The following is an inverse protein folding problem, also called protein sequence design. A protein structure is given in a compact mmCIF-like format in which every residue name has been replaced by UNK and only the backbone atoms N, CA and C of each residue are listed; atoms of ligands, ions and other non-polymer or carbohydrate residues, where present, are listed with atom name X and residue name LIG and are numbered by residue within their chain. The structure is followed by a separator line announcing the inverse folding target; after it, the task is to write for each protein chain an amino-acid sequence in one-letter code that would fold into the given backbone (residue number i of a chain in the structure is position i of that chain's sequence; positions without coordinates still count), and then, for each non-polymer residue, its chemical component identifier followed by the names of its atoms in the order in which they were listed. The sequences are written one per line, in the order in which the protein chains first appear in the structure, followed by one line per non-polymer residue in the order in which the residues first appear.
data_IF_209819217793
#
_entry.id   IF_209819217793
#
_cell.length_a   1.000
_cell.length_b   1.000
_cell.length_c   1.000
_cell.angle_alpha   90.00
_cell.angle_beta   90.00
_cell.angle_gamma   90.00
#
_symmetry.space_group_name_H-M   'P 1'
#
loop_
_entity.id
_entity.type
_entity.pdbx_description
1 polymer ?
#
# COMPACT_ATOMS: atom_id res chain seq x y z
N UNK A 1 -3.10 -18.68 -17.17
CA UNK A 1 -3.03 -17.38 -16.51
C UNK A 1 -2.49 -16.44 -17.68
N UNK A 2 -3.19 -15.47 -17.68
CA UNK A 2 -2.98 -14.24 -18.47
C UNK A 2 -1.94 -13.22 -18.11
N UNK A 3 -1.01 -13.14 -18.56
CA UNK A 3 -0.08 -12.30 -18.58
C UNK A 3 -0.84 -11.22 -18.55
N UNK A 4 -0.34 -10.43 -17.84
CA UNK A 4 -0.77 -8.95 -17.17
C UNK A 4 0.65 -8.35 -18.19
N UNK A 5 0.04 -7.87 -19.43
CA UNK A 5 1.08 -6.33 -20.13
C UNK A 5 1.19 -5.22 -19.79
N UNK A 6 0.07 -4.68 -18.84
CA UNK A 6 -0.27 -3.49 -18.31
C UNK A 6 -0.89 -3.58 -17.26
N UNK A 7 -0.52 -3.14 -15.33
CA UNK A 7 -1.22 -2.19 -14.98
C UNK A 7 -0.83 -0.57 -14.71
N UNK A 8 -1.88 0.03 -14.69
CA UNK A 8 -2.11 1.58 -14.94
C UNK A 8 -2.63 1.78 -13.41
N UNK A 9 -1.45 2.52 -12.65
CA UNK A 9 -2.01 3.55 -11.16
C UNK A 9 -2.88 4.74 -11.46
N UNK A 10 -4.10 4.99 -10.76
CA UNK A 10 -4.42 6.55 -10.89
C UNK A 10 -5.31 6.67 -9.61
N UNK A 11 -5.50 7.94 -8.99
CA UNK A 11 -6.38 7.98 -7.84
C UNK A 11 -7.59 7.37 -7.88
N UNK A 12 -7.93 6.73 -6.39
CA UNK A 12 -9.36 6.62 -6.58
C UNK A 12 -10.30 7.35 -6.10
N UNK A 13 -11.16 7.02 -7.33
CA UNK A 13 -12.48 7.38 -6.54
C UNK A 13 -13.58 7.30 -6.37
N UNK A 14 -15.23 8.00 -5.93
CA UNK A 14 -15.76 7.31 -5.36
C UNK A 14 -16.63 6.13 -6.37
N UNK A 15 -16.54 6.30 -7.73
CA UNK A 15 -16.75 5.00 -8.30
C UNK A 15 -16.51 3.52 -8.18
N UNK A 16 -15.07 4.22 -7.42
CA UNK A 16 -14.39 2.53 -6.95
C UNK A 16 -14.46 2.35 -6.20
N UNK A 17 -15.27 2.77 -4.61
CA UNK A 17 -15.28 2.41 -4.00
C UNK A 17 -16.36 0.92 -3.52
N UNK A 18 -17.19 0.89 -4.18
CA UNK A 18 -18.39 -0.31 -4.58
C UNK A 18 -16.96 -1.66 -4.65
N UNK A 19 -16.47 -1.65 -5.82
CA UNK A 19 -15.22 -2.43 -6.35
C UNK A 19 -14.19 -2.50 -4.92
N UNK A 20 -13.55 -1.65 -4.47
CA UNK A 20 -12.35 -1.41 -3.58
C UNK A 20 -12.98 -2.44 -2.55
N UNK A 21 -14.43 -2.62 -1.85
CA UNK A 21 -14.94 -3.02 -0.25
C UNK A 21 -15.01 -4.95 -1.18
N UNK A 22 -15.58 -5.21 -2.29
CA UNK A 22 -15.32 -6.21 -2.71
C UNK A 22 -13.43 -6.90 -2.60
N UNK A 23 -12.52 -6.45 -2.99
CA UNK A 23 -11.73 -6.61 -2.69
C UNK A 23 -11.26 -6.38 -1.16
N UNK A 24 -11.74 -5.74 0.44
CA UNK A 24 -11.37 -5.40 1.03
C UNK A 24 -11.80 -6.35 1.90
N UNK A 25 -13.30 -7.30 1.50
CA UNK A 25 -14.15 -8.59 2.41
C UNK A 25 -12.84 -9.73 1.79
N UNK A 26 -12.32 -9.90 0.71
CA UNK A 26 -11.57 -10.79 0.50
C UNK A 26 -9.82 -10.86 1.15
N UNK A 27 -9.48 -9.61 1.34
CA UNK A 27 -8.33 -9.53 2.02
C UNK A 27 -8.31 -8.98 3.54
N UNK A 28 -9.31 -8.84 4.34
CA UNK A 28 -8.74 -8.21 5.73
C UNK A 28 -10.15 -8.90 6.40
N UNK A 29 -10.13 -9.71 7.37
CA UNK A 29 -11.08 -10.48 8.34
C UNK A 29 -11.85 -9.09 8.82
N UNK A 30 -11.69 -7.79 8.98
CA UNK A 30 -12.38 -7.18 9.58
C UNK A 30 -12.32 -5.59 8.39
N UNK A 31 -12.87 -5.87 7.20
CA UNK A 31 -13.13 -4.85 6.54
C UNK A 31 -13.54 -3.56 7.01
N UNK A 32 -13.10 -2.64 6.22
CA UNK A 32 -13.81 -1.20 6.54
C UNK A 32 -15.08 -1.17 5.63
N UNK A 33 -16.07 -0.32 6.96
CA UNK A 33 -17.41 0.06 5.91
C UNK A 33 -16.74 1.06 4.79
N UNK A 34 -18.45 0.97 3.97
CA UNK A 34 -18.19 2.12 2.76
C UNK A 34 -18.00 3.32 3.21
N UNK A 35 -19.02 3.87 4.47
CA UNK A 35 -18.55 5.40 4.96
C UNK A 35 -17.06 5.74 5.40
N UNK A 36 -16.36 4.81 5.38
CA UNK A 36 -14.84 5.42 6.17
C UNK A 36 -14.50 5.32 4.84
N UNK A 37 -14.45 4.63 4.04
CA UNK A 37 -13.63 5.13 2.56
C UNK A 37 -14.51 6.73 1.79
N UNK A 38 -15.67 6.65 1.65
CA UNK A 38 -16.32 8.12 1.59
C UNK A 38 -15.91 9.23 2.40
N UNK A 39 -15.83 8.90 3.60
CA UNK A 39 -15.06 10.35 4.54
C UNK A 39 -13.48 10.16 4.27
N UNK A 40 -13.03 8.83 3.92
CA UNK A 40 -10.86 9.27 3.25
C UNK A 40 -11.15 10.03 2.45
N UNK A 41 -11.94 9.75 1.57
CA UNK A 41 -11.93 10.69 0.18
C UNK A 41 -12.27 12.08 0.38
N UNK A 42 -13.55 12.15 0.37
CA UNK A 42 -14.16 13.72 0.79
C UNK A 42 -13.91 14.64 2.00
N UNK A 43 -13.21 14.30 2.83
CA UNK A 43 -13.01 14.66 4.35
C UNK A 43 -11.85 15.06 4.45
N UNK A 44 -10.89 14.05 4.50
CA UNK A 44 -9.68 13.99 4.90
C UNK A 44 -8.63 14.36 4.06
N UNK A 45 -7.94 15.19 4.27
CA UNK A 45 -6.92 15.86 3.46
C UNK A 45 -5.69 15.70 3.50
N UNK A 46 -5.45 14.85 4.67
CA UNK A 46 -4.28 13.86 4.83
C UNK A 46 -3.83 12.63 4.15
N UNK A 47 -5.21 12.39 3.95
CA UNK A 47 -5.26 10.79 3.02
C UNK A 47 -5.35 10.71 1.61
N UNK A 48 -4.09 9.70 0.99
CA UNK A 48 -4.08 9.58 -0.47
C UNK A 48 -4.17 7.79 -0.78
N UNK A 49 -4.96 8.13 -1.47
CA UNK A 49 -5.51 6.60 -1.93
C UNK A 49 -5.86 6.40 -3.70
N UNK A 50 -4.98 4.94 -4.10
CA UNK A 50 -4.37 4.93 -5.45
C UNK A 50 -5.71 3.59 -5.74
N UNK A 51 -5.18 3.22 -6.88
CA UNK A 51 -5.96 2.17 -7.62
C UNK A 51 -4.85 1.57 -8.43
N UNK A 52 -4.91 0.52 -8.16
CA UNK A 52 -4.29 -0.04 -9.84
C UNK A 52 -5.79 -0.87 -10.91
N UNK A 53 -5.32 -0.92 -11.93
CA UNK A 53 -6.30 -1.48 -12.99
C UNK A 53 -5.72 -2.36 -14.29
N UNK A 54 -5.99 -3.23 -14.57
CA UNK A 54 -5.51 -3.99 -15.90
C UNK A 54 -6.71 -4.39 -16.54
N UNK A 55 -6.71 -4.08 -17.92
CA UNK A 55 -7.87 -3.69 -18.61
C UNK A 55 -9.08 -3.35 -18.40
N UNK A 56 -9.26 -1.95 -17.50
CA UNK A 56 -9.88 -1.19 -17.60
C UNK A 56 -10.28 -2.03 -15.63
N UNK A 57 -10.09 -3.37 -15.53
CA UNK A 57 -10.50 -4.15 -14.41
C UNK A 57 -9.88 -3.23 -12.73
N UNK A 58 -10.69 -3.00 -12.24
CA UNK A 58 -9.41 -2.40 -10.67
C UNK A 58 -9.16 -3.88 -9.65
N UNK A 59 -7.97 -3.70 -9.82
CA UNK A 59 -7.63 -5.47 -9.22
C UNK A 59 -6.73 -4.89 -7.90
N UNK A 60 -6.70 -4.25 -7.77
CA UNK A 60 -5.82 -3.42 -6.22
C UNK A 60 -5.58 -2.09 -6.11
N UNK A 61 -6.02 -1.83 -4.67
CA UNK A 61 -5.98 -0.41 -3.93
C UNK A 61 -4.73 -0.41 -3.19
N UNK A 62 -4.28 1.02 -2.42
CA UNK A 62 -3.91 1.23 -1.21
C UNK A 62 -3.95 2.79 -0.99
N UNK A 63 -3.71 2.95 -0.24
CA UNK A 63 -3.40 4.35 1.41
C UNK A 63 -2.62 4.55 1.78
N UNK A 64 -2.45 5.96 2.08
CA UNK A 64 -1.65 6.27 3.39
C UNK A 64 -2.40 7.66 3.95
N UNK A 65 -1.81 8.02 4.74
CA UNK A 65 -2.04 9.40 5.45
C UNK A 65 -0.72 9.70 5.32
N UNK A 66 -0.50 11.47 5.09
CA UNK A 66 0.47 11.97 4.82
C UNK A 66 0.26 12.97 6.02
N UNK A 67 1.29 13.11 6.79
CA UNK A 67 0.96 14.48 8.64
C UNK A 67 2.25 14.56 8.46
N UNK A 68 1.96 16.13 8.32
CA UNK A 68 3.55 16.57 8.28
C UNK A 68 4.18 16.19 7.45
N UNK A 69 5.73 15.36 7.77
CA UNK A 69 6.49 14.58 6.91
C UNK A 69 7.05 13.31 6.97
N UNK A 70 5.86 12.68 8.13
CA UNK A 70 5.68 11.01 7.46
C UNK A 70 4.36 10.67 6.64
N UNK A 71 4.63 9.48 6.13
CA UNK A 71 3.49 8.97 5.53
C UNK A 71 3.26 7.91 6.49
N UNK A 72 2.04 7.88 6.55
CA UNK A 72 1.70 5.87 7.32
C UNK A 72 0.94 5.39 6.28
N UNK A 73 1.33 4.08 5.51
CA UNK A 73 0.52 3.05 5.01
C UNK A 73 -0.61 2.81 5.55
N UNK A 74 -2.22 3.08 5.47
CA UNK A 74 -3.09 2.79 5.90
C UNK A 74 -3.44 1.33 5.57
N UNK A 75 -3.68 1.10 4.39
CA UNK A 75 -4.05 -0.32 3.85
C UNK A 75 -3.36 -0.54 2.27
N UNK A 76 -2.80 -1.70 2.29
CA UNK A 76 -2.72 -2.42 0.67
C UNK A 76 -3.07 -3.92 0.01
N UNK A 77 -4.09 -4.05 -0.72
CA UNK A 77 -4.59 -4.84 -1.19
C UNK A 77 -5.07 -5.53 -2.50
N UNK A 78 -4.74 -6.55 -2.59
CA UNK A 78 -4.99 -6.82 -3.73
C UNK A 78 -5.80 -7.76 -4.22
N UNK A 79 -6.75 -7.90 -5.32
CA UNK A 79 -8.01 -9.41 -5.92
C UNK A 79 -6.91 -10.50 -5.70
N UNK A 80 -7.53 -11.82 -4.73
CA UNK A 80 -7.13 -12.97 -4.99
C UNK A 80 -7.02 -13.29 -6.26
N UNK A 81 -7.62 -13.06 -7.84
CA UNK A 81 -7.02 -13.46 -8.55
C UNK A 81 -5.83 -12.75 -9.48
N UNK A 82 -5.56 -11.85 -9.28
CA UNK A 82 -4.16 -11.15 -9.50
C UNK A 82 -3.42 -11.00 -8.71
N UNK A 83 -2.88 -11.46 -7.69
CA UNK A 83 -2.31 -12.16 -6.61
C UNK A 83 -0.81 -12.02 -7.09
N UNK A 84 0.48 -12.31 -6.58
CA UNK A 84 1.29 -13.03 -7.51
C UNK A 84 2.02 -12.40 -9.20
N UNK A 85 1.50 -11.30 -9.28
CA UNK A 85 1.90 -10.70 -10.57
C UNK A 85 1.92 -9.19 -10.13
N UNK A 86 3.24 -8.88 -9.06
CA UNK A 86 3.70 -7.36 -8.87
C UNK A 86 2.62 -6.37 -8.66
N UNK A 87 1.64 -6.75 -8.25
CA UNK A 87 0.71 -5.72 -8.35
C UNK A 87 0.69 -4.95 -6.96
N UNK A 88 0.71 -5.76 -5.91
CA UNK A 88 0.70 -4.85 -4.74
C UNK A 88 2.52 -3.81 -4.42
N UNK A 89 3.46 -4.58 -5.08
CA UNK A 89 4.45 -3.75 -5.37
C UNK A 89 4.23 -2.26 -6.11
N UNK A 90 3.61 -2.58 -7.14
CA UNK A 90 3.36 -1.48 -8.35
C UNK A 90 2.75 -0.57 -7.21
N UNK A 91 1.92 -0.81 -6.72
CA UNK A 91 0.83 -0.25 -5.56
C UNK A 91 2.04 0.59 -4.35
N UNK A 92 2.79 -0.19 -4.12
CA UNK A 92 3.83 0.37 -3.25
C UNK A 92 4.39 1.67 -3.38
N UNK A 93 5.01 1.70 -4.74
CA UNK A 93 5.78 2.59 -5.55
C UNK A 93 5.04 3.92 -5.57
N UNK A 94 4.08 3.24 -6.59
CA UNK A 94 2.95 4.28 -6.27
C UNK A 94 2.56 5.02 -5.03
N UNK A 95 2.53 4.64 -3.77
CA UNK A 95 2.14 5.43 -2.73
C UNK A 95 3.50 6.18 -2.35
N UNK A 96 4.97 5.85 -2.53
CA UNK A 96 6.09 5.84 -2.55
C UNK A 96 6.12 7.58 -3.11
N UNK A 97 6.05 7.67 -4.30
CA UNK A 97 5.75 8.82 -5.40
C UNK A 97 5.16 9.71 -4.94
N UNK A 98 3.56 9.30 -4.33
CA UNK A 98 2.83 10.30 -3.93
C UNK A 98 3.12 10.59 -2.03
N UNK A 99 4.05 10.20 -1.45
CA UNK A 99 4.35 10.26 -0.20
C UNK A 99 5.05 11.95 -0.46
N UNK A 100 6.37 11.42 -1.65
CA UNK A 100 7.26 12.19 -2.29
C UNK A 100 7.16 13.66 -2.30
N UNK A 101 5.95 13.51 -3.26
CA UNK A 101 5.11 14.78 -3.61
C UNK A 101 4.27 15.10 -2.85
N UNK A 102 3.82 15.13 -1.71
CA UNK A 102 3.28 15.16 -0.55
C UNK A 102 4.33 16.22 0.49
N UNK A 103 5.61 15.58 0.63
CA UNK A 103 6.71 16.35 1.43
C UNK A 103 6.94 15.26 2.24
N UNK A 104 6.86 13.68 2.11
CA UNK A 104 6.95 12.92 2.85
C UNK A 104 8.81 12.78 3.66
N UNK A 105 9.16 12.57 4.28
CA UNK A 105 10.58 12.64 4.52
C UNK A 105 10.65 10.68 4.77
N UNK A 106 10.20 10.29 5.34
CA UNK A 106 9.74 8.77 5.67
C UNK A 106 8.36 7.90 5.97
N UNK A 107 8.44 6.88 5.44
CA UNK A 107 7.43 6.18 5.66
C UNK A 107 7.46 5.04 6.31
N UNK A 108 6.05 5.00 7.12
CA UNK A 108 5.25 3.74 8.46
C UNK A 108 4.48 2.98 8.08
N UNK A 109 4.30 1.59 8.43
CA UNK A 109 3.53 0.79 8.20
C UNK A 109 3.14 -0.10 9.62
N UNK A 110 2.25 -1.00 9.94
CA UNK A 110 2.16 -1.86 10.54
C UNK A 110 1.40 -3.17 9.84
N UNK A 111 2.23 -4.11 9.89
CA UNK A 111 2.40 -5.48 9.29
C UNK A 111 1.81 -6.47 10.69
N UNK A 112 1.02 -7.52 10.60
CA UNK A 112 0.72 -9.05 11.14
C UNK A 112 2.06 -9.01 10.84
N UNK A 113 2.40 -9.82 12.13
CA UNK A 113 3.85 -10.78 12.42
C UNK A 113 3.45 -12.17 11.27
N UNK A 114 2.30 -12.99 11.56
CA UNK A 114 2.31 -14.20 10.68
C UNK A 114 2.70 -13.42 8.97
N UNK A 115 2.22 -12.45 8.48
CA UNK A 115 1.71 -12.24 6.79
C UNK A 115 3.59 -11.93 6.57
N UNK A 116 4.26 -12.72 6.42
CA UNK A 116 5.72 -12.83 6.16
C UNK A 116 5.99 -12.45 4.81
N UNK A 117 4.94 -12.33 4.07
CA UNK A 117 5.18 -11.96 2.64
C UNK A 117 5.02 -10.86 2.40
N UNK A 118 3.96 -10.06 2.76
CA UNK A 118 4.23 -8.71 2.63
C UNK A 118 5.33 -7.78 3.32
N UNK A 119 5.72 -8.09 5.03
CA UNK A 119 7.14 -8.19 5.31
C UNK A 119 8.20 -8.24 4.69
N UNK A 120 8.08 -9.68 4.00
CA UNK A 120 9.45 -9.38 2.57
C UNK A 120 9.39 -8.38 1.75
N UNK A 121 8.33 -7.80 0.94
CA UNK A 121 7.77 -7.05 0.15
C UNK A 121 8.48 -5.60 0.21
N UNK A 122 8.15 -5.30 1.56
CA UNK A 122 8.33 -4.18 2.42
C UNK A 122 10.02 -4.20 3.01
N UNK A 123 10.68 -5.05 3.47
CA UNK A 123 12.43 -5.50 3.54
C UNK A 123 12.68 -5.25 2.55
N UNK A 124 12.46 -5.60 0.44
CA UNK A 124 13.05 -5.26 -0.51
C UNK A 124 12.93 -3.87 -0.60
N UNK A 125 11.87 -3.31 -0.34
CA UNK A 125 12.14 -1.71 -0.45
C UNK A 125 12.20 -0.93 0.36
N UNK A 126 13.60 -1.33 1.23
CA UNK A 126 14.16 -0.13 2.24
C UNK A 126 13.19 -0.10 4.12
N UNK A 127 12.25 -1.03 4.19
CA UNK A 127 11.36 -0.51 5.26
C UNK A 127 12.45 -1.36 6.12
N UNK A 128 12.02 -1.27 7.30
CA UNK A 128 12.95 -2.40 8.51
C UNK A 128 12.49 -2.33 9.51
N UNK A 129 12.12 -3.72 10.46
CA UNK A 129 11.27 -3.49 11.53
C UNK A 129 11.66 -2.13 12.89
N UNK A 130 10.82 -1.20 13.31
CA UNK A 130 11.57 -0.30 14.25
C UNK A 130 10.79 -1.09 15.93
N UNK A 131 9.61 -1.44 15.82
CA UNK A 131 9.08 -2.04 16.87
C UNK A 131 7.83 -2.93 16.76
N UNK A 132 7.41 -3.41 17.66
CA UNK A 132 6.19 -3.84 18.21
C UNK A 132 5.03 -3.77 18.71
N UNK A 133 3.48 -3.93 18.27
CA UNK A 133 2.45 -3.48 18.61
C UNK A 133 1.69 -4.52 19.37
N UNK A 134 2.08 -4.90 20.39
CA UNK A 134 1.15 -6.25 21.17
C UNK A 134 -0.34 -6.01 21.23
N UNK A 135 -0.97 -7.53 20.93
CA UNK A 135 -2.15 -7.61 20.78
C UNK A 135 -3.05 -6.38 19.55
N UNK A 136 -2.10 -5.69 18.68
CA UNK A 136 -2.78 -4.72 18.22
C UNK A 136 -4.23 -4.76 16.91
N UNK A 137 -4.52 -6.06 16.40
CA UNK A 137 -5.69 -6.68 15.75
C UNK A 137 -6.65 -7.39 16.32
N UNK A 138 -7.94 -6.49 16.67
CA UNK A 138 -9.08 -7.08 17.26
C UNK A 138 -8.98 -8.13 16.89
N UNK A 139 -9.47 -9.14 16.13
CA UNK A 139 -9.88 -10.03 15.19
C UNK A 139 -9.37 -11.37 16.17
N UNK A 140 -8.09 -11.58 16.34
CA UNK A 140 -7.04 -12.48 16.80
C UNK A 140 -6.01 -12.14 17.73
N UNK A 141 -5.81 -10.93 18.29
CA UNK A 141 -5.17 -10.54 19.36
C UNK A 141 -3.64 -10.58 18.69
N UNK A 142 -3.29 -10.48 17.31
CA UNK A 142 -2.18 -10.81 16.93
C UNK A 142 -1.40 -9.32 17.15
N UNK A 143 0.10 -9.90 17.28
CA UNK A 143 0.55 -8.66 17.27
C UNK A 143 1.09 -8.15 15.93
N UNK A 144 1.39 -6.69 15.67
CA UNK A 144 1.71 -5.99 14.79
C UNK A 144 3.12 -5.82 14.62
N UNK A 145 3.76 -5.64 13.58
CA UNK A 145 5.42 -5.33 13.64
C UNK A 145 5.31 -3.89 13.02
N UNK A 146 6.07 -3.30 13.41
CA UNK A 146 6.07 -1.61 12.85
C UNK A 146 7.30 -1.76 12.37
N UNK A 147 6.97 -0.76 10.95
CA UNK A 147 8.00 -0.68 9.95
C UNK A 147 8.35 0.74 9.44
N UNK A 148 9.56 1.05 9.26
CA UNK A 148 10.06 2.00 8.80
C UNK A 148 11.01 2.36 7.50
N UNK A 149 10.62 2.98 6.78
CA UNK A 149 12.12 3.42 5.41
C UNK A 149 13.00 4.14 6.06
N UNK A 150 13.34 4.67 6.77
CA UNK A 150 14.35 5.81 7.64
C UNK A 150 13.80 6.87 6.40
N UNK A 151 14.82 7.62 5.75
CA UNK A 151 14.80 8.88 5.04
C UNK A 151 14.64 8.32 3.61
N UNK A 152 13.63 9.06 3.21
CA UNK A 152 13.28 8.60 1.85
C UNK A 152 14.29 9.25 0.84
N UNK A 153 14.81 10.78 1.47
CA UNK A 153 15.41 11.49 0.48
C UNK A 153 17.17 11.22 0.62
N UNK A 154 17.46 10.35 1.21
CA UNK A 154 18.40 9.33 0.92
C UNK A 154 19.33 9.33 -0.32
N UNK A 155 20.17 9.63 -0.58
CA UNK A 155 20.83 9.40 -2.63
C UNK A 155 20.50 7.51 -2.27
N UNK A 156 21.02 6.45 -1.28
CA UNK A 156 20.87 4.93 -1.22
C UNK A 156 19.57 4.89 -1.90
N UNK A 157 18.72 5.04 -0.54
CA UNK A 157 17.23 5.26 -0.80
C UNK A 157 16.57 5.46 -2.19
N UNK A 158 17.09 6.68 -3.00
CA UNK A 158 16.34 7.06 -4.04
C UNK A 158 17.29 5.99 -5.50
N UNK A 159 18.79 5.64 -4.94
CA UNK A 159 19.12 4.53 -5.89
C UNK A 159 18.75 3.11 -6.03
N UNK A 160 18.07 2.49 -4.89
CA UNK A 160 17.92 1.54 -4.42
C UNK A 160 16.16 1.51 -5.12
N UNK A 161 15.25 2.60 -5.21
CA UNK A 161 13.77 2.31 -5.56
C UNK A 161 14.06 2.53 -7.18
N UNK A 162 14.87 3.50 -7.52
CA UNK A 162 14.95 3.31 -8.68
C UNK A 162 15.26 2.32 -9.57
N UNK A 163 16.27 1.18 -8.72
CA UNK A 163 16.71 -0.31 -9.33
C UNK A 163 15.44 -0.74 -9.41
N UNK A 164 14.66 -1.14 -8.37
CA UNK A 164 13.45 -1.58 -8.15
C UNK A 164 12.83 -1.54 -9.22
N UNK A 165 12.28 -0.35 -9.34
CA UNK A 165 11.45 0.57 -10.16
C UNK A 165 11.67 0.04 -11.82
N UNK A 166 12.83 -0.04 -11.96
CA UNK A 166 13.66 -0.30 -13.59
C UNK A 166 13.35 -2.05 -13.54
N UNK A 167 13.59 -2.63 -12.87
CA UNK A 167 13.15 -4.54 -12.55
C UNK A 167 11.79 -4.60 -12.96
N UNK A 168 11.11 -4.02 -12.57
CA UNK A 168 9.37 -4.10 -12.25
C UNK A 168 9.10 -3.84 -13.31
N UNK A 169 9.05 -2.86 -14.15
CA UNK A 169 9.32 -2.31 -15.74
C UNK A 169 9.77 -3.25 -16.59
N UNK A 170 10.38 -4.32 -16.58
CA UNK A 170 11.38 -4.95 -17.41
C UNK A 170 10.68 -6.22 -17.21
N UNK A 171 9.68 -6.89 -16.13
CA UNK A 171 9.29 -8.06 -15.90
C UNK A 171 7.65 -7.90 -16.72
#
# INVERSE_FOLDING_TARGET
MKQITRVDLAPMTMEDIARVLEIERQSFRTPWPADAYVHELRENRLAAYIVARVDDDLVGYAGMWVILDEAHITTIAVDSRYRGQHIGERLLIGLLDAALERGARWMTLEVRRSNTTAQALYTKYGFREIGTRKGYYSDNREDAIVMWTGSLREREVQDRLATLRRNLLAD
#
